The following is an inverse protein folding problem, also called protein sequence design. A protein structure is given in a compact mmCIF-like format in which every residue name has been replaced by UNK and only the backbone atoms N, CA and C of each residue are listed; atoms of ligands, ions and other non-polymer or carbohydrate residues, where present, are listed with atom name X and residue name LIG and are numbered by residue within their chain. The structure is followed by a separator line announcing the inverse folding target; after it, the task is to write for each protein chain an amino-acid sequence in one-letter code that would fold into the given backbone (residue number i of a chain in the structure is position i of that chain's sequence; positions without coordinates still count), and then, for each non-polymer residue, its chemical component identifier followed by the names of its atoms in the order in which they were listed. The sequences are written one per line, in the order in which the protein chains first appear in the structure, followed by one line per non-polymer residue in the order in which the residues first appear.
data_IF_784425736310
#
_entry.id   IF_784425736310
#
_cell.length_a   1.000
_cell.length_b   1.000
_cell.length_c   1.000
_cell.angle_alpha   90.00
_cell.angle_beta   90.00
_cell.angle_gamma   90.00
#
_symmetry.space_group_name_H-M   'P 1'
#
loop_
_entity.id
_entity.type
_entity.pdbx_description
1 polymer ?
#
# COMPACT_ATOMS: atom_id res chain seq x y z
N UNK A 1 23.22 -17.55 -9.30
CA UNK A 1 22.40 -16.83 -10.17
C UNK A 1 22.05 -15.77 -10.13
N UNK A 2 21.38 -15.07 -11.46
CA UNK A 2 21.75 -13.28 -11.07
C UNK A 2 20.50 -12.34 -10.86
N UNK A 3 20.26 -11.61 -9.97
CA UNK A 3 19.12 -11.11 -9.12
C UNK A 3 18.33 -9.98 -10.40
N UNK A 4 18.79 -9.89 -11.49
CA UNK A 4 18.21 -9.08 -12.67
C UNK A 4 17.85 -9.91 -13.38
N UNK A 5 17.98 -11.28 -13.81
CA UNK A 5 17.24 -12.29 -14.18
C UNK A 5 16.43 -12.72 -13.51
N UNK A 6 16.44 -12.68 -12.48
CA UNK A 6 14.61 -13.60 -11.40
C UNK A 6 13.60 -12.26 -11.45
N UNK A 7 14.16 -10.70 -11.20
CA UNK A 7 13.00 -9.79 -11.60
C UNK A 7 12.62 -9.62 -12.47
N UNK A 8 13.41 -10.00 -14.18
CA UNK A 8 12.42 -10.14 -15.41
C UNK A 8 11.83 -11.45 -15.34
N UNK A 9 11.64 -12.32 -14.86
CA UNK A 9 11.09 -13.58 -14.34
C UNK A 9 9.42 -13.27 -13.77
N UNK A 10 9.62 -12.28 -12.78
CA UNK A 10 8.91 -12.45 -11.81
C UNK A 10 8.07 -11.03 -12.45
N UNK A 11 8.24 -9.92 -13.22
CA UNK A 11 7.46 -9.01 -14.01
C UNK A 11 6.96 -9.61 -14.98
N UNK A 12 7.51 -10.73 -15.71
CA UNK A 12 7.02 -11.36 -17.11
C UNK A 12 6.08 -12.00 -16.17
N UNK A 13 6.09 -13.07 -15.29
CA UNK A 13 4.53 -13.77 -14.42
C UNK A 13 3.10 -12.82 -14.20
N UNK A 14 4.05 -11.54 -13.68
CA UNK A 14 2.94 -10.35 -12.83
C UNK A 14 2.24 -10.11 -14.28
N UNK A 15 2.81 -9.65 -15.49
CA UNK A 15 2.16 -9.34 -16.31
C UNK A 15 1.20 -10.02 -16.84
N UNK A 16 1.00 -11.46 -17.08
CA UNK A 16 0.19 -12.55 -17.55
C UNK A 16 -0.78 -12.85 -16.39
N UNK A 17 0.14 -12.73 -14.82
CA UNK A 17 -1.21 -13.65 -14.10
C UNK A 17 -1.64 -12.58 -13.20
N UNK A 18 -1.41 -10.98 -13.57
CA UNK A 18 -1.72 -9.98 -12.23
C UNK A 18 -3.56 -10.43 -12.15
N UNK A 19 -3.85 -10.00 -11.12
CA UNK A 19 -5.08 -9.79 -10.39
C UNK A 19 -5.60 -8.07 -10.80
N UNK A 20 -7.20 -8.39 -11.73
CA UNK A 20 -8.15 -7.26 -11.51
C UNK A 20 -8.26 -6.69 -10.25
N UNK A 21 -7.95 -5.33 -9.61
CA UNK A 21 -8.03 -4.78 -8.80
C UNK A 21 -9.04 -3.65 -8.80
N UNK A 22 -9.74 -3.28 -8.09
CA UNK A 22 -10.50 -1.64 -8.53
C UNK A 22 -9.70 -0.27 -8.53
N UNK A 23 -8.43 -0.81 -7.28
CA UNK A 23 -7.54 0.63 -6.87
C UNK A 23 -6.37 0.40 -7.94
N UNK A 24 -6.20 -0.24 -8.80
CA UNK A 24 -4.78 -0.52 -9.73
C UNK A 24 -5.50 -0.41 -11.55
N UNK A 25 -6.66 0.77 -11.54
CA UNK A 25 -6.71 0.57 -12.79
C UNK A 25 -6.18 1.88 -13.54
N UNK A 26 -5.71 1.72 -14.74
CA UNK A 26 -5.70 3.46 -15.15
C UNK A 26 -6.04 4.33 -14.84
N UNK A 27 -5.53 5.26 -13.65
CA UNK A 27 -6.14 6.10 -13.25
C UNK A 27 -5.20 7.67 -13.18
N UNK A 28 -6.14 8.81 -13.05
CA UNK A 28 -5.55 10.23 -13.31
C UNK A 28 -4.44 9.88 -11.73
N UNK A 29 -3.41 10.54 -11.56
CA UNK A 29 -2.79 11.05 -10.71
C UNK A 29 -3.18 11.12 -8.82
N UNK A 30 -4.09 11.76 -8.97
CA UNK A 30 -5.05 11.86 -8.05
C UNK A 30 -5.65 10.95 -7.65
N UNK A 31 -6.16 10.52 -8.35
CA UNK A 31 -7.09 9.37 -7.82
C UNK A 31 -6.36 8.08 -7.65
N UNK A 32 -4.95 7.80 -8.19
CA UNK A 32 -4.10 6.75 -8.05
C UNK A 32 -3.54 7.11 -6.63
N UNK A 33 -3.30 8.22 -6.08
CA UNK A 33 -2.99 8.37 -4.65
C UNK A 33 -4.01 8.44 -3.86
N UNK A 34 -5.02 8.95 -4.40
CA UNK A 34 -6.38 8.02 -3.19
C UNK A 34 -7.08 6.56 -3.35
N UNK A 35 -6.74 6.09 -4.06
CA UNK A 35 -7.29 4.85 -4.39
C UNK A 35 -6.22 3.83 -4.03
N UNK A 36 -5.29 4.15 -3.61
CA UNK A 36 -3.96 3.84 -3.16
C UNK A 36 -4.10 3.88 -1.49
N UNK A 37 -4.11 4.85 -0.97
CA UNK A 37 -4.43 5.52 0.51
C UNK A 37 -5.50 4.82 1.09
N UNK A 38 -6.48 4.75 0.33
CA UNK A 38 -7.81 3.77 0.91
C UNK A 38 -7.59 2.41 1.18
N UNK A 39 -7.12 1.85 0.11
CA UNK A 39 -6.85 0.84 -0.32
C UNK A 39 -6.03 -0.11 0.84
N UNK A 40 -4.69 0.68 0.55
CA UNK A 40 -3.70 0.29 2.18
C UNK A 40 -4.74 0.31 3.05
N UNK A 41 -5.19 1.06 3.82
CA UNK A 41 -6.31 1.38 4.58
C UNK A 41 -7.03 -0.41 5.13
N UNK A 42 -7.61 -0.36 3.88
CA UNK A 42 -8.87 -1.51 4.09
C UNK A 42 -7.95 -2.78 3.90
N UNK A 43 -7.02 -3.23 3.29
CA UNK A 43 -5.96 -4.04 2.97
C UNK A 43 -5.69 -4.85 4.80
N UNK A 44 -5.03 -3.60 5.27
CA UNK A 44 -4.55 -4.31 6.80
C UNK A 44 -5.54 -5.03 7.29
N UNK A 45 -4.67 -6.44 7.95
CA UNK A 45 -5.17 -7.39 8.32
C UNK A 45 -6.69 -8.05 7.78
N UNK A 46 -6.75 -7.77 6.08
CA UNK A 46 -8.49 -8.05 5.55
C UNK A 46 -7.87 -8.53 4.43
N UNK A 47 -8.62 -9.35 4.10
CA UNK A 47 -8.19 -10.63 2.94
C UNK A 47 -8.62 -9.30 1.04
N UNK A 48 -8.00 -9.83 0.34
CA UNK A 48 -8.12 -8.46 -0.77
C UNK A 48 -9.72 -9.25 -1.36
N UNK A 49 -10.06 -10.18 -1.17
CA UNK A 49 -12.18 -10.48 -1.98
C UNK A 49 -12.51 -9.96 -0.95
N UNK A 50 -12.51 -9.33 0.55
CA UNK A 50 -13.35 -8.88 1.27
C UNK A 50 -13.54 -7.17 0.94
N UNK A 51 -12.39 -7.28 0.62
CA UNK A 51 -12.05 -5.03 0.76
C UNK A 51 -12.89 -5.17 -0.82
N UNK A 52 -12.50 -5.72 -1.52
CA UNK A 52 -12.62 -5.05 -3.14
C UNK A 52 -14.40 -4.77 -3.16
N UNK A 53 -15.63 -5.46 -2.76
CA UNK A 53 -16.96 -4.80 -2.69
C UNK A 53 -16.94 -3.75 -1.81
N UNK A 54 -16.27 -3.58 -0.53
CA UNK A 54 -16.56 -2.37 0.69
C UNK A 54 -15.81 -1.16 -0.38
N UNK A 55 -14.38 -1.49 -1.12
CA UNK A 55 -13.60 -0.54 -1.83
C UNK A 55 -14.31 0.05 -2.93
N UNK A 56 -14.78 -0.18 -3.54
CA UNK A 56 -16.21 0.03 -4.65
C UNK A 56 -17.41 0.62 -4.23
N UNK A 57 -17.66 0.58 -3.26
CA UNK A 57 -18.85 1.07 -2.35
C UNK A 57 -18.52 2.28 -1.76
N UNK A 58 -17.15 2.41 -0.96
CA UNK A 58 -16.64 3.42 -0.17
C UNK A 58 -16.53 4.56 -1.09
N UNK A 59 -15.48 4.12 -2.61
CA UNK A 59 -15.43 5.10 -3.60
C UNK A 59 -16.13 5.89 -4.01
N UNK A 60 -17.20 5.37 -4.50
CA UNK A 60 -18.35 5.94 -5.20
C UNK A 60 -18.84 7.03 -4.28
N UNK A 61 -19.09 7.26 -3.23
CA UNK A 61 -19.69 7.81 -1.84
C UNK A 61 -18.95 9.16 -1.75
N UNK A 62 -17.24 8.46 -1.32
CA UNK A 62 -16.62 9.52 -0.77
C UNK A 62 -15.48 9.51 -1.88
N UNK A 63 -15.31 10.05 -2.95
CA UNK A 63 -14.23 9.98 -4.26
C UNK A 63 -12.95 10.61 -4.42
N UNK A 64 -12.72 11.20 -3.00
CA UNK A 64 -11.41 12.12 -2.84
C UNK A 64 -11.02 11.97 -1.53
N UNK A 65 -9.56 12.69 -0.99
CA UNK A 65 -9.24 13.03 0.16
C UNK A 65 -10.00 14.35 0.62
N UNK A 66 -10.10 15.31 -0.23
CA UNK A 66 -10.73 16.37 0.41
C UNK A 66 -12.33 15.88 1.03
N UNK A 67 -12.94 15.40 0.38
CA UNK A 67 -14.55 14.96 0.76
C UNK A 67 -14.58 14.07 1.71
N UNK A 68 -13.69 12.88 2.50
CA UNK A 68 -13.42 11.73 3.15
C UNK A 68 -12.83 12.79 4.53
N UNK A 69 -11.89 13.74 4.22
CA UNK A 69 -11.64 15.26 5.53
C UNK A 69 -12.62 15.69 5.50
N UNK A 70 -14.05 15.75 5.40
CA UNK A 70 -14.83 16.67 5.49
C UNK A 70 -16.07 15.85 5.79
N UNK A 71 -16.30 14.54 5.56
CA UNK A 71 -17.55 13.77 6.36
C UNK A 71 -17.56 12.99 7.26
N UNK A 72 -18.98 13.37 7.74
CA UNK A 72 -18.71 12.91 9.11
C UNK A 72 -18.67 11.16 9.67
N UNK A 73 -18.55 11.94 10.66
CA UNK A 73 -18.57 10.23 11.25
C UNK A 73 -19.09 8.78 11.35
N UNK A 74 -20.22 9.35 11.29
CA UNK A 74 -21.64 8.03 10.95
C UNK A 74 -21.45 7.56 9.95
N UNK A 75 -21.56 8.10 9.04
CA UNK A 75 -21.36 8.32 7.19
C UNK A 75 -19.91 7.07 7.11
N UNK A 76 -18.97 7.73 7.30
CA UNK A 76 -17.98 7.27 7.49
C UNK A 76 -18.15 5.47 8.29
N UNK A 77 -18.22 5.28 9.01
CA UNK A 77 -18.48 4.31 10.15
C UNK A 77 -19.74 3.28 9.03
N UNK A 78 -20.88 3.99 8.44
CA UNK A 78 -21.75 3.53 7.75
C UNK A 78 -20.99 2.60 6.51
N UNK A 79 -20.10 2.99 5.99
CA UNK A 79 -19.53 2.75 4.87
C UNK A 79 -18.12 2.00 5.17
N UNK A 80 -18.00 1.77 6.39
CA UNK A 80 -16.84 0.88 6.89
C UNK A 80 -17.78 -0.48 7.68
N UNK A 81 -18.78 -0.27 8.32
CA UNK A 81 -19.42 -1.45 8.84
C UNK A 81 -19.68 -2.79 8.02
N UNK A 82 -19.05 -3.76 8.97
CA UNK A 82 -18.39 -5.20 8.42
C UNK A 82 -17.38 -5.23 8.05
N UNK A 83 -15.97 -4.12 7.86
CA UNK A 83 -15.00 -4.46 7.29
C UNK A 83 -14.30 -5.18 8.94
N UNK A 84 -15.06 -4.42 10.00
CA UNK A 84 -13.95 -4.34 11.20
C UNK A 84 -12.81 -3.96 11.68
N UNK A 85 -12.02 -3.58 12.32
CA UNK A 85 -10.79 -2.91 12.77
C UNK A 85 -11.38 -1.35 12.56
N UNK A 86 -12.37 -0.55 12.99
CA UNK A 86 -12.76 0.31 13.07
C UNK A 86 -11.50 1.82 13.52
N UNK A 87 -10.46 1.58 13.85
CA UNK A 87 -9.58 2.53 14.20
C UNK A 87 -9.03 2.54 12.84
N UNK A 88 -8.95 1.68 12.03
CA UNK A 88 -8.52 1.78 10.32
C UNK A 88 -9.29 3.14 9.71
N UNK A 89 -10.89 2.86 9.77
CA UNK A 89 -11.63 4.27 9.46
C UNK A 89 -11.02 5.84 10.04
N UNK A 90 -10.94 5.71 11.58
CA UNK A 90 -10.91 6.58 12.33
C UNK A 90 -9.35 7.30 11.46
N UNK A 91 -8.43 6.29 11.74
CA UNK A 91 -7.11 7.04 11.28
C UNK A 91 -7.14 7.35 9.92
N UNK A 92 -7.63 6.91 8.72
CA UNK A 92 -7.86 6.77 7.70
C UNK A 92 -8.47 8.28 7.29
N UNK A 93 -9.55 9.07 8.20
CA UNK A 93 -9.86 10.00 8.02
C UNK A 93 -9.13 10.88 8.58
N UNK A 94 -8.58 10.99 9.98
CA UNK A 94 -7.44 11.36 10.26
C UNK A 94 -6.45 11.76 9.63
N UNK A 95 -5.85 10.94 8.76
CA UNK A 95 -5.41 10.89 7.48
C UNK A 95 -5.14 12.03 6.17
N UNK A 96 -6.64 11.67 6.18
CA UNK A 96 -7.44 13.07 5.09
C UNK A 96 -7.08 14.10 5.49
N UNK A 97 -7.47 14.01 6.98
CA UNK A 97 -8.14 15.70 7.61
C UNK A 97 -6.26 16.72 7.81
N UNK A 98 -5.47 15.54 7.95
CA UNK A 98 -3.84 16.32 7.80
C UNK A 98 -3.05 16.24 6.27
N UNK A 99 -3.24 15.51 5.72
CA UNK A 99 -3.82 15.69 4.21
C UNK A 99 -4.32 16.69 3.57
N UNK A 100 -5.60 17.31 3.75
CA UNK A 100 -5.89 18.42 3.49
C UNK A 100 -5.17 19.70 4.14
N UNK A 101 -5.08 19.51 4.97
CA UNK A 101 -4.82 21.26 5.97
C UNK A 101 -3.22 21.31 4.82
N UNK A 102 -2.15 20.18 5.18
CA UNK A 102 -0.81 20.58 5.50
C UNK A 102 -0.33 20.29 3.68
N UNK A 103 -1.03 19.52 2.91
CA UNK A 103 -0.32 19.38 1.60
C UNK A 103 -1.71 19.87 0.69
N UNK A 104 -2.42 20.23 0.96
CA UNK A 104 -2.76 20.93 -0.17
C UNK A 104 -3.99 19.91 -0.92
N UNK A 105 -4.09 18.99 -0.25
CA UNK A 105 -5.37 17.54 -0.28
C UNK A 105 -4.50 16.52 -1.54
N UNK A 106 -3.05 16.78 -1.44
CA UNK A 106 -2.06 15.73 -2.18
C UNK A 106 -1.54 14.98 -1.18
N UNK A 107 -0.97 13.64 -1.33
CA UNK A 107 -0.04 12.68 -0.56
C UNK A 107 1.08 13.39 -0.30
N UNK A 108 1.90 13.19 0.65
CA UNK A 108 3.58 13.75 0.45
C UNK A 108 4.30 12.72 -0.23
N UNK A 109 5.23 13.09 -0.47
CA UNK A 109 6.08 12.11 -1.47
C UNK A 109 7.37 11.79 -1.11
N UNK A 110 7.38 11.50 0.30
CA UNK A 110 8.48 10.75 1.16
C UNK A 110 7.79 9.60 2.28
N UNK A 111 9.30 8.67 2.66
CA UNK A 111 8.62 7.81 3.48
C UNK A 111 8.24 8.45 4.58
N UNK A 112 9.16 9.36 4.90
CA UNK A 112 9.35 10.18 6.22
C UNK A 112 7.84 10.73 6.46
N UNK A 113 7.42 11.86 5.64
CA UNK A 113 6.54 12.40 5.96
C UNK A 113 5.33 11.57 6.24
N UNK A 114 5.14 10.34 4.90
CA UNK A 114 3.96 9.61 5.19
C UNK A 114 4.04 8.74 6.50
N UNK A 115 5.27 8.63 6.94
CA UNK A 115 4.93 8.04 8.42
C UNK A 115 4.49 8.33 9.18
N UNK A 116 4.79 10.23 9.34
CA UNK A 116 3.94 11.26 10.41
C UNK A 116 2.59 11.02 9.89
N UNK A 117 1.64 10.49 9.07
CA UNK A 117 0.02 10.11 9.20
C UNK A 117 -0.73 9.04 10.42
N UNK A 118 -1.47 9.63 10.49
CA UNK A 118 -1.86 8.54 11.58
C UNK A 118 -2.12 7.43 10.71
N UNK A 119 -2.05 5.99 11.36
CA UNK A 119 -1.93 4.93 10.84
C UNK A 119 -1.03 4.35 9.76
N UNK A 120 -0.23 4.92 9.11
CA UNK A 120 0.76 4.58 8.29
C UNK A 120 2.28 4.57 8.85
N UNK A 121 2.11 2.96 8.81
CA UNK A 121 3.68 2.57 9.90
C UNK A 121 4.97 2.23 7.99
N UNK A 122 5.36 1.52 8.75
CA UNK A 122 6.76 1.67 7.64
C UNK A 122 6.53 0.93 6.29
N UNK A 123 5.67 -0.38 6.75
CA UNK A 123 5.23 -1.07 5.59
C UNK A 123 4.20 -0.21 4.41
N UNK A 124 3.15 0.44 4.79
CA UNK A 124 2.03 0.75 4.35
C UNK A 124 2.65 2.61 3.85
N UNK A 125 4.06 2.87 4.47
CA UNK A 125 4.57 4.46 3.66
C UNK A 125 5.38 3.54 2.57
N UNK A 126 5.96 2.58 2.39
CA UNK A 126 6.57 2.18 1.79
C UNK A 126 5.88 1.57 0.48
N UNK A 127 4.37 0.62 0.83
CA UNK A 127 3.21 0.40 -0.53
C UNK A 127 2.75 1.80 -0.89
N UNK A 128 2.20 2.76 -0.11
CA UNK A 128 2.02 4.20 -1.24
C UNK A 128 3.20 4.86 -1.97
N UNK A 129 4.31 4.87 -1.62
CA UNK A 129 5.25 5.22 -2.59
C UNK A 129 5.71 3.92 -3.38
N UNK A 130 6.11 2.97 -3.50
CA UNK A 130 5.53 2.34 -4.68
C UNK A 130 4.51 2.25 -5.89
N UNK A 131 3.09 1.88 -5.04
CA UNK A 131 2.25 2.20 -6.24
C UNK A 131 2.06 3.13 -6.70
N UNK A 132 1.51 4.48 -5.50
CA UNK A 132 1.10 5.69 -5.86
C UNK A 132 2.20 6.45 -6.73
N UNK A 133 3.18 6.83 -6.36
CA UNK A 133 4.44 7.55 -6.85
C UNK A 133 5.51 6.59 -7.80
N UNK A 134 5.04 5.54 -8.10
CA UNK A 134 5.63 4.62 -8.84
C UNK A 134 7.60 4.47 -8.42
N UNK A 135 7.81 4.37 -7.08
CA UNK A 135 9.20 4.33 -6.42
C UNK A 135 10.20 3.01 -7.00
N UNK A 136 11.06 2.86 -6.75
CA UNK A 136 11.35 1.89 -6.24
C UNK A 136 11.87 1.18 -5.36
N UNK A 137 10.50 1.13 -4.84
CA UNK A 137 10.84 0.57 -3.29
C UNK A 137 9.64 -0.56 -3.23
N UNK A 138 10.79 -1.91 -2.32
CA UNK A 138 9.63 -3.06 -2.24
C UNK A 138 9.26 -2.91 -0.85
N UNK A 139 8.20 -2.93 -0.36
CA UNK A 139 7.84 -2.86 0.73
C UNK A 139 7.75 -4.52 1.77
N UNK A 140 8.98 -4.71 2.85
CA UNK A 140 8.79 -5.44 3.24
C UNK A 140 7.73 -6.09 4.42
N UNK A 141 6.93 -7.22 4.07
CA UNK A 141 6.02 -7.88 4.27
C UNK A 141 6.37 -9.25 5.19
N UNK A 142 5.41 -10.06 5.46
CA UNK A 142 5.77 -11.24 5.96
C UNK A 142 5.40 -12.30 4.91
N UNK A 143 5.38 -11.86 4.01
CA UNK A 143 5.29 -12.32 2.21
C UNK A 143 6.85 -12.21 2.23
N UNK A 144 6.91 -11.23 1.47
CA UNK A 144 8.24 -10.69 1.00
C UNK A 144 9.21 -10.63 1.73
N UNK A 145 9.47 -11.42 3.33
CA UNK A 145 10.13 -11.86 3.95
C UNK A 145 10.20 -13.47 3.61
N UNK A 146 9.27 -14.16 4.20
CA UNK A 146 9.46 -15.38 3.60
C UNK A 146 10.62 -15.73 2.24
N UNK A 147 9.64 -14.90 1.22
CA UNK A 147 10.00 -14.83 0.18
C UNK A 147 11.80 -14.79 0.05
N UNK A 148 12.21 -13.72 0.72
CA UNK A 148 13.72 -13.72 0.61
C UNK A 148 14.81 -14.57 1.77
N UNK A 149 13.87 -15.00 3.06
CA UNK A 149 14.44 -16.57 3.73
C UNK A 149 14.55 -17.72 2.72
N UNK A 150 13.43 -18.05 1.68
CA UNK A 150 13.88 -19.07 1.10
C UNK A 150 14.84 -18.95 -0.29
N UNK A 151 14.48 -17.96 -0.98
CA UNK A 151 15.65 -17.27 -2.09
C UNK A 151 17.31 -17.37 -1.49
N UNK A 152 17.17 -16.80 -0.33
CA UNK A 152 18.64 -16.90 0.62
C UNK A 152 18.88 -18.40 1.16
N UNK A 153 18.11 -18.68 1.35
CA UNK A 153 18.31 -20.43 2.00
C UNK A 153 18.83 -19.79 2.92
N UNK A 154 18.24 -18.87 3.77
CA UNK A 154 18.37 -18.26 5.56
C UNK A 154 17.45 -19.16 6.36
N UNK A 155 18.23 -19.91 7.26
CA UNK A 155 17.28 -20.77 7.98
C UNK A 155 16.44 -20.18 9.16
N UNK A 156 15.36 -21.07 9.28
CA UNK A 156 13.98 -20.31 10.15
C UNK A 156 14.92 -20.39 11.96
N UNK A 157 15.80 -20.83 12.00
CA UNK A 157 16.65 -20.47 13.80
C UNK A 157 17.34 -19.47 13.53
N UNK A 158 17.34 -18.64 12.57
CA UNK A 158 18.44 -16.93 12.88
C UNK A 158 17.70 -16.15 13.07
N UNK A 159 17.58 -15.37 13.94
CA UNK A 159 16.91 -13.82 14.17
C UNK A 159 17.74 -13.08 13.09
N UNK A 160 16.71 -12.79 11.70
CA UNK A 160 17.61 -12.40 10.58
C UNK A 160 16.62 -10.98 10.62
N UNK A 161 17.19 -9.93 11.06
CA UNK A 161 17.30 -8.49 11.42
C UNK A 161 16.47 -8.09 10.03
N UNK A 162 15.56 -6.73 10.44
CA UNK A 162 14.80 -6.36 8.78
C UNK A 162 15.83 -5.53 7.73
N UNK A 163 17.03 -5.14 8.85
CA UNK A 163 17.90 -4.45 7.93
C UNK A 163 18.48 -4.89 7.36
N UNK A 164 19.26 -6.35 7.33
CA UNK A 164 20.03 -7.80 6.73
C UNK A 164 19.06 -8.03 5.27
N UNK A 165 17.06 -8.22 5.91
CA UNK A 165 16.68 -8.19 4.56
C UNK A 165 16.25 -6.98 3.63
N UNK A 166 16.15 -6.23 4.02
CA UNK A 166 16.11 -4.85 3.21
C UNK A 166 17.13 -4.59 2.24
N UNK A 167 18.82 -5.13 2.78
CA UNK A 167 20.31 -5.17 2.21
C UNK A 167 20.10 -6.45 0.80
N UNK A 168 19.06 -7.60 1.71
CA UNK A 168 18.95 -8.70 0.42
C UNK A 168 17.88 -7.81 -0.79
N UNK A 169 17.23 -6.90 -0.35
CA UNK A 169 16.15 -6.38 -1.62
C UNK A 169 17.18 -6.11 -3.02
N UNK A 170 18.31 -5.07 -2.75
CA UNK A 170 18.93 -4.89 -3.86
C UNK A 170 19.23 -5.48 -4.77
N UNK A 171 19.87 -6.81 -4.41
CA UNK A 171 19.85 -7.92 -5.46
C UNK A 171 19.14 -8.61 -6.42
N UNK A 172 18.10 -8.32 -6.06
CA UNK A 172 16.66 -8.13 -7.43
C UNK A 172 16.59 -7.16 -8.21
N UNK A 173 17.71 -6.07 -8.07
CA UNK A 173 18.26 -4.82 -9.21
C UNK A 173 16.68 -4.18 -9.42
N UNK A 174 16.90 -2.88 -9.44
CA UNK A 174 15.81 -1.87 -9.67
C UNK A 174 15.37 -1.94 -11.31
N UNK A 175 14.33 -2.70 -11.68
CA UNK A 175 13.69 -2.40 -12.89
C UNK A 175 12.54 -1.18 -12.88
N UNK A 176 12.99 -0.63 -14.06
CA UNK A 176 12.15 0.85 -14.42
C UNK A 176 10.55 0.60 -13.99
N UNK A 177 10.08 -0.47 -13.69
CA UNK A 177 8.84 -0.65 -13.22
C UNK A 177 8.83 -1.43 -11.53
N UNK A 178 8.07 -0.11 -10.82
CA UNK A 178 7.78 -0.23 -9.58
C UNK A 178 6.27 -0.73 -9.36
N UNK A 179 6.33 -2.24 -10.01
CA UNK A 179 4.66 -3.01 -10.08
C UNK A 179 5.06 -4.28 -8.60
#
# INVERSE_FOLDING_TARGET
MNGKNISNKIIYWYDNNKRFLPWRKKLSKQNREYYTLVSEFMLQQTQVKTVIPYFIKFINKIPSITRLAKVKNETLMRHWQGLGYYSRARNLKKTAIKITKDYNGRLPCSVEELKELPGIGEYTSKAIMAIAFNKKIIPLDGNVERILKRVFYLRKEEEISKEYLNGKINFFGTSNRAR
#
